data_IF_413751202338
#
_entry.id   IF_413751202338
#
_cell.length_a   1.000
_cell.length_b   1.000
_cell.length_c   1.000
_cell.angle_alpha   90.00
_cell.angle_beta   90.00
_cell.angle_gamma   90.00
#
_symmetry.space_group_name_H-M   'P 1'
#
loop_
_entity.id
_entity.type
_entity.pdbx_description
1 polymer ?
#
# COMPACT_ATOMS: atom_id res chain seq x y z
N UNK A 1 7.05 2.49 36.90
CA UNK A 1 6.72 4.22 36.17
C UNK A 1 5.78 2.61 34.99
N UNK A 2 4.28 2.96 35.37
CA UNK A 2 3.50 2.08 34.72
C UNK A 2 3.52 2.65 33.72
N UNK A 3 3.08 2.04 32.21
CA UNK A 3 2.55 2.41 30.92
C UNK A 3 0.74 2.57 31.24
N UNK A 4 0.36 4.05 31.68
CA UNK A 4 -1.03 3.82 31.08
C UNK A 4 -0.70 4.56 29.54
N UNK A 5 -1.04 3.34 28.75
CA UNK A 5 -1.39 3.84 27.40
C UNK A 5 -3.25 3.70 27.90
N UNK A 6 -3.37 4.83 26.72
CA UNK A 6 -4.89 4.94 27.08
C UNK A 6 -5.50 4.12 26.36
N UNK A 7 -6.73 3.39 26.64
CA UNK A 7 -7.33 2.19 25.82
C UNK A 7 -7.45 2.71 25.04
N UNK A 8 -8.25 4.17 25.03
CA UNK A 8 -9.16 4.69 24.30
C UNK A 8 -8.30 5.08 22.87
N UNK A 9 -7.52 4.93 22.95
CA UNK A 9 -6.21 4.99 21.28
C UNK A 9 -6.68 4.57 20.29
N UNK A 10 -6.98 2.59 20.88
CA UNK A 10 -6.48 2.17 19.49
C UNK A 10 -8.21 2.18 18.96
N UNK A 11 -9.47 2.09 19.71
CA UNK A 11 -10.55 2.32 18.73
C UNK A 11 -10.22 4.07 17.87
N UNK A 12 -9.80 4.75 18.36
CA UNK A 12 -9.90 6.32 17.83
C UNK A 12 -8.86 6.49 17.00
N UNK A 13 -7.76 5.49 16.85
CA UNK A 13 -7.29 5.59 15.41
C UNK A 13 -7.62 4.54 14.30
N UNK A 14 -8.73 3.48 14.95
CA UNK A 14 -9.27 2.64 13.98
C UNK A 14 -10.54 3.63 13.62
N UNK A 15 -11.41 4.63 13.82
CA UNK A 15 -12.34 5.64 13.46
C UNK A 15 -11.20 6.07 12.47
N UNK A 16 -10.45 6.65 12.92
CA UNK A 16 -9.45 7.72 12.14
C UNK A 16 -9.40 7.17 10.65
N UNK A 17 -8.72 5.83 10.42
CA UNK A 17 -8.67 4.73 9.40
C UNK A 17 -9.59 4.45 8.47
N UNK A 18 -10.92 4.22 9.38
CA UNK A 18 -11.92 3.52 8.66
C UNK A 18 -12.52 5.22 8.09
N UNK A 19 -13.12 5.85 8.72
CA UNK A 19 -12.79 7.43 8.05
C UNK A 19 -12.53 7.58 6.69
N UNK A 20 -11.25 7.83 6.45
CA UNK A 20 -10.18 7.79 5.12
C UNK A 20 -10.57 6.35 4.29
N UNK A 21 -10.24 5.27 4.80
CA UNK A 21 -10.91 4.14 3.70
C UNK A 21 -12.22 4.07 3.12
N UNK A 22 -13.13 4.55 4.34
CA UNK A 22 -14.18 4.28 3.77
C UNK A 22 -14.77 5.71 2.35
N UNK A 23 -13.66 6.49 2.04
CA UNK A 23 -13.66 7.86 1.17
C UNK A 23 -13.51 7.23 -0.52
N UNK A 24 -14.42 7.23 -0.96
CA UNK A 24 -14.05 6.43 -2.39
C UNK A 24 -12.63 7.25 -3.56
N UNK A 25 -12.40 8.66 -2.83
CA UNK A 25 -11.60 9.25 -3.19
C UNK A 25 -9.99 8.69 -2.77
N UNK A 26 -9.78 8.31 -1.56
CA UNK A 26 -9.16 7.30 -1.19
C UNK A 26 -8.16 6.26 -1.75
N UNK A 27 -7.06 6.64 -1.99
CA UNK A 27 -6.10 5.40 -2.87
C UNK A 27 -5.34 4.69 -1.14
N UNK A 28 -6.11 3.88 -1.33
CA UNK A 28 -5.49 2.01 -0.56
C UNK A 28 -4.11 2.08 -0.69
N UNK A 29 -3.02 2.06 0.30
CA UNK A 29 -2.09 1.25 0.47
C UNK A 29 -1.89 0.31 1.63
N UNK A 30 -2.26 -1.05 0.90
CA UNK A 30 -2.09 -2.12 2.10
C UNK A 30 -0.80 -2.42 2.37
N UNK A 31 -0.11 -1.96 3.51
CA UNK A 31 1.27 -2.53 3.50
C UNK A 31 1.31 -4.29 4.18
N UNK A 32 2.41 -4.67 3.52
CA UNK A 32 2.23 -6.12 4.23
C UNK A 32 3.66 -6.41 4.17
N UNK A 33 4.20 -7.15 5.64
CA UNK A 33 5.91 -7.49 5.07
C UNK A 33 5.53 -9.04 4.75
N UNK A 34 6.67 -9.26 4.17
CA UNK A 34 6.63 -10.89 2.95
C UNK A 34 7.26 -11.95 4.35
N UNK A 35 7.33 -11.55 5.31
CA UNK A 35 8.09 -13.02 6.17
C UNK A 35 6.65 -13.12 7.63
N UNK A 36 5.38 -12.47 6.82
CA UNK A 36 4.22 -12.94 8.02
C UNK A 36 3.54 -13.68 6.82
N UNK A 37 2.08 -14.69 7.04
CA UNK A 37 1.25 -15.36 6.07
C UNK A 37 0.63 -14.15 5.36
N UNK A 38 0.80 -13.69 4.11
CA UNK A 38 0.20 -12.48 3.65
C UNK A 38 -1.46 -12.63 3.47
N UNK A 39 -2.19 -14.35 3.45
CA UNK A 39 -3.37 -14.48 3.18
C UNK A 39 -4.34 -14.02 4.66
N UNK A 40 -4.03 -13.78 5.33
CA UNK A 40 -4.32 -13.93 6.57
C UNK A 40 -4.30 -12.25 7.50
N UNK A 41 -3.71 -11.31 7.08
CA UNK A 41 -3.63 -9.97 7.09
C UNK A 41 -4.74 -9.18 7.25
N UNK A 42 -5.10 -8.73 8.66
CA UNK A 42 -6.07 -8.26 9.16
C UNK A 42 -6.64 -6.79 7.96
N UNK A 43 -5.23 -6.11 7.53
CA UNK A 43 -4.78 -5.22 6.68
C UNK A 43 -5.69 -5.62 5.29
N UNK A 44 -5.48 -6.20 4.55
CA UNK A 44 -6.13 -6.95 3.46
C UNK A 44 -7.52 -7.33 3.37
N UNK A 45 -8.15 -7.46 4.48
CA UNK A 45 -9.52 -7.54 4.76
C UNK A 45 -10.20 -6.24 4.75
N UNK A 46 -9.63 -5.59 5.99
CA UNK A 46 -10.17 -4.33 5.95
C UNK A 46 -9.88 -3.69 5.19
N UNK A 47 -9.35 -3.33 3.68
CA UNK A 47 -8.81 -3.15 2.38
C UNK A 47 -9.94 -3.39 1.73
N UNK A 48 -10.65 -5.01 1.62
CA UNK A 48 -11.28 -5.42 0.75
C UNK A 48 -12.50 -4.74 1.09
N UNK A 49 -12.84 -5.18 2.41
CA UNK A 49 -14.77 -4.61 3.20
C UNK A 49 -14.23 -2.99 2.59
N UNK A 50 -13.50 -2.05 2.86
CA UNK A 50 -13.69 -0.97 2.00
C UNK A 50 -13.53 -0.41 0.89
N UNK A 51 -12.79 -1.38 -0.12
CA UNK A 51 -12.94 -1.26 -1.87
C UNK A 51 -13.66 -2.76 -2.07
N UNK A 52 -14.67 -3.11 -2.17
CA UNK A 52 -14.82 -4.67 -2.72
C UNK A 52 -14.25 -5.26 -4.20
N UNK A 53 -14.17 -4.22 -4.77
CA UNK A 53 -14.01 -3.95 -6.58
C UNK A 53 -12.44 -4.06 -6.59
N UNK A 54 -11.86 -3.58 -5.63
CA UNK A 54 -9.89 -3.59 -5.36
C UNK A 54 -9.47 -2.25 -6.83
N UNK A 55 -10.69 -1.82 -6.28
CA UNK A 55 -10.17 -0.72 -8.14
C UNK A 55 -9.28 0.87 -7.54
N UNK A 56 -9.39 0.66 -6.26
CA UNK A 56 -8.63 1.99 -5.37
C UNK A 56 -7.57 1.29 -4.66
N UNK A 57 -7.16 -0.22 -4.72
CA UNK A 57 -6.41 -0.76 -3.31
C UNK A 57 -5.44 -1.46 -4.05
N UNK A 58 -4.11 -1.03 -4.14
CA UNK A 58 -3.21 -1.50 -4.38
C UNK A 58 -1.73 -2.54 -2.55
N UNK A 59 -1.94 -3.95 -2.85
CA UNK A 59 -0.68 -4.51 -1.85
C UNK A 59 0.28 -3.95 -2.17
N UNK A 60 1.29 -3.19 -1.09
CA UNK A 60 2.69 -3.34 -1.10
C UNK A 60 3.24 -4.24 -0.33
N UNK A 61 4.32 -5.35 -0.66
CA UNK A 61 4.70 -5.92 -0.22
C UNK A 61 6.38 -5.80 0.29
N UNK A 62 6.49 -5.65 1.92
CA UNK A 62 8.30 -5.46 2.29
C UNK A 62 8.66 -6.11 2.85
N UNK A 63 9.72 -5.74 3.20
CA UNK A 63 10.95 -6.83 4.07
C UNK A 63 10.71 -8.24 3.25
N UNK A 64 11.18 -7.98 2.04
CA UNK A 64 11.17 -9.34 0.82
C UNK A 64 12.91 -9.36 1.07
N UNK A 65 13.42 -9.24 1.82
CA UNK A 65 14.87 -9.47 2.69
C UNK A 65 14.83 -10.22 3.29
N UNK A 66 13.61 -10.76 4.40
CA UNK A 66 13.63 -11.14 5.52
C UNK A 66 12.58 -12.73 5.34
N UNK A 67 12.15 -12.86 4.09
CA UNK A 67 11.77 -13.71 3.63
C UNK A 67 12.92 -15.23 3.83
N UNK A 68 11.99 -16.47 4.69
CA UNK A 68 13.01 -17.12 4.92
C UNK A 68 13.39 -18.40 3.87
N UNK A 69 14.62 -19.09 3.74
CA UNK A 69 14.23 -20.45 2.88
C UNK A 69 14.04 -21.37 2.76
N UNK A 70 12.90 -21.28 1.46
CA UNK A 70 12.05 -22.25 1.32
C UNK A 70 10.18 -21.52 1.32
N UNK A 71 10.46 -20.33 1.51
CA UNK A 71 9.12 -19.33 1.46
C UNK A 71 9.04 -18.50 -0.12
N UNK A 72 10.39 -18.03 -0.16
CA UNK A 72 10.09 -16.91 -1.33
C UNK A 72 9.83 -17.41 -2.52
N UNK A 73 9.61 -18.78 -2.89
CA UNK A 73 8.58 -18.95 -3.74
C UNK A 73 7.27 -18.63 -3.47
N UNK A 74 6.61 -19.14 -2.05
CA UNK A 74 5.10 -18.62 -1.74
C UNK A 74 5.03 -17.33 -2.30
N UNK A 75 6.22 -16.39 -1.70
CA UNK A 75 5.81 -14.81 -1.79
C UNK A 75 6.03 -14.71 -3.74
N UNK A 76 6.71 -15.42 -4.13
CA UNK A 76 6.76 -15.01 -5.32
C UNK A 76 5.59 -15.19 -6.40
N UNK A 77 5.25 -16.36 -6.44
CA UNK A 77 3.74 -16.88 -6.51
C UNK A 77 2.90 -15.53 -5.84
N UNK A 78 2.45 -15.05 -5.13
CA UNK A 78 1.58 -14.11 -4.62
C UNK A 78 2.27 -12.87 -5.45
N UNK A 79 3.71 -12.29 -5.72
CA UNK A 79 3.43 -11.47 -6.33
C UNK A 79 3.44 -11.26 -7.93
N UNK A 80 3.25 -12.38 -8.00
CA UNK A 80 2.53 -12.72 -9.27
C UNK A 80 1.20 -13.02 -9.56
N UNK A 81 0.42 -12.56 -8.45
CA UNK A 81 -1.30 -12.77 -8.52
C UNK A 81 -1.63 -13.69 -8.44
N UNK A 82 -0.99 -15.08 -8.44
CA UNK A 82 -0.89 -16.26 -8.22
C UNK A 82 -2.00 -16.99 -7.37
N UNK A 83 -2.10 -16.56 -6.23
CA UNK A 83 -2.12 -17.31 -4.82
C UNK A 83 -3.54 -16.48 -4.65
N UNK A 84 -3.62 -15.25 -4.10
CA UNK A 84 -4.77 -14.35 -3.59
C UNK A 84 -4.80 -13.13 -5.36
N UNK A 85 -5.75 -12.87 -5.67
CA UNK A 85 -6.37 -11.90 -7.33
C UNK A 85 -6.25 -11.03 -6.22
N UNK A 86 -5.29 -9.89 -6.60
CA UNK A 86 -6.02 -8.71 -5.96
C UNK A 86 -5.69 -7.73 -7.50
N UNK A 87 -6.94 -6.63 -7.91
CA UNK A 87 -7.48 -6.48 -9.16
C UNK A 87 -6.35 -5.45 -9.45
N UNK A 88 -5.55 -4.37 -8.69
CA UNK A 88 -4.43 -3.98 -8.43
C UNK A 88 -2.84 -4.47 -8.69
N UNK A 89 -3.18 -5.63 -8.53
CA UNK A 89 -2.17 -6.41 -7.91
C UNK A 89 -1.45 -6.00 -6.52
N UNK A 90 -0.27 -6.66 -6.69
CA UNK A 90 0.73 -6.42 -6.28
C UNK A 90 2.24 -6.02 -6.29
N UNK A 91 3.11 -5.12 -5.31
CA UNK A 91 4.20 -4.61 -5.84
C UNK A 91 5.07 -4.89 -4.69
N UNK A 92 6.59 -5.33 -4.75
CA UNK A 92 7.53 -5.67 -4.06
C UNK A 92 8.53 -4.53 -3.75
N UNK A 93 8.77 -4.06 -2.49
CA UNK A 93 9.70 -3.01 -2.45
C UNK A 93 10.64 -3.68 -1.21
N UNK A 94 11.95 -3.33 -1.17
CA UNK A 94 12.71 -3.23 -0.08
C UNK A 94 13.04 -1.71 0.18
N UNK A 95 12.91 -1.65 1.83
CA UNK A 95 13.14 -0.32 2.31
C UNK A 95 14.67 -0.39 3.02
N UNK A 96 15.25 0.54 3.71
CA UNK A 96 16.55 0.74 4.30
C UNK A 96 16.17 -0.24 5.59
N UNK A 97 16.89 -0.83 5.95
CA UNK A 97 17.25 -1.67 6.85
C UNK A 97 17.86 -1.16 8.26
N UNK A 98 17.05 -1.86 9.50
CA UNK A 98 17.07 -0.38 10.88
C UNK A 98 18.94 -0.15 10.77
N UNK A 99 19.88 -1.51 10.53
CA UNK A 99 21.36 -1.47 10.67
C UNK A 99 22.01 0.00 9.26
N UNK A 100 21.29 0.05 8.55
CA UNK A 100 21.39 1.15 7.74
C UNK A 100 20.91 2.45 7.93
N UNK A 101 19.97 2.47 8.34
CA UNK A 101 19.38 3.38 9.17
C UNK A 101 20.40 4.09 10.39
N UNK A 102 20.64 3.50 11.31
CA UNK A 102 21.84 3.54 12.07
C UNK A 102 23.35 4.13 11.54
N UNK A 103 23.65 3.61 10.39
CA UNK A 103 24.71 4.12 9.60
C UNK A 103 24.50 5.44 9.02
N UNK A 104 23.49 6.00 8.94
CA UNK A 104 23.54 7.35 8.20
C UNK A 104 23.68 6.85 6.29
N UNK A 105 22.45 6.00 6.14
CA UNK A 105 22.24 5.64 4.48
C UNK A 105 21.14 6.65 4.03
N UNK A 106 21.71 7.22 2.80
CA UNK A 106 20.72 8.14 2.09
C UNK A 106 20.28 7.38 1.32
N UNK A 107 18.84 8.58 0.98
CA UNK A 107 17.71 7.72 0.02
C UNK A 107 18.21 7.24 -1.33
N UNK A 108 19.29 8.02 -1.88
CA UNK A 108 19.90 7.33 -3.46
C UNK A 108 20.95 6.36 -2.73
N UNK A 109 21.26 5.91 -1.66
CA UNK A 109 21.89 4.68 -1.83
C UNK A 109 21.24 3.66 -1.33
N UNK A 110 19.64 3.95 -0.71
CA UNK A 110 18.84 2.73 -0.54
C UNK A 110 18.15 2.57 -1.78
N UNK A 111 17.94 3.30 -2.75
CA UNK A 111 17.64 2.94 -4.34
C UNK A 111 18.33 2.14 -4.76
N UNK A 112 19.69 2.21 -4.80
CA UNK A 112 20.80 1.81 -5.56
C UNK A 112 20.92 0.08 -4.95
N UNK A 113 20.56 -0.02 -3.23
CA UNK A 113 20.81 -1.26 -2.70
C UNK A 113 19.29 -1.88 -2.98
N UNK A 114 18.22 -1.17 -3.38
CA UNK A 114 17.12 -2.16 -3.76
C UNK A 114 17.14 -2.87 -4.76
N UNK A 115 17.69 -1.93 -6.04
CA UNK A 115 17.63 -2.09 -7.46
C UNK A 115 19.09 -3.78 -7.63
N UNK A 116 19.60 -3.54 -6.81
CA UNK A 116 20.93 -4.48 -6.42
C UNK A 116 20.10 -5.60 -6.29
N UNK A 117 19.65 -5.55 -5.26
CA UNK A 117 18.71 -7.11 -4.39
C UNK A 117 18.02 -7.55 -5.35
N UNK A 118 16.89 -6.73 -6.09
CA UNK A 118 16.04 -7.09 -6.79
C UNK A 118 16.74 -7.76 -8.33
N UNK A 119 17.62 -7.13 -8.82
CA UNK A 119 18.42 -7.96 -9.67
C UNK A 119 19.35 -9.05 -9.39
N UNK A 120 19.78 -9.02 -8.57
CA UNK A 120 20.88 -10.15 -8.42
C UNK A 120 20.21 -11.43 -7.46
N UNK A 121 19.07 -11.25 -6.76
CA UNK A 121 18.21 -12.38 -5.64
C UNK A 121 18.06 -13.16 -6.37
N UNK A 122 17.70 -14.87 -6.58
CA UNK A 122 17.70 -15.84 -7.69
C UNK A 122 15.99 -15.66 -7.78
N UNK A 123 15.24 -15.69 -6.45
CA UNK A 123 13.61 -15.76 -6.91
C UNK A 123 13.69 -14.12 -6.98
N UNK A 124 14.06 -13.44 -6.72
CA UNK A 124 13.36 -12.14 -7.27
C UNK A 124 13.63 -11.40 -8.59
N UNK A 125 15.08 -11.61 -8.76
CA UNK A 125 15.34 -11.26 -10.26
C UNK A 125 14.36 -12.06 -11.73
N UNK A 126 13.79 -13.01 -11.06
CA UNK A 126 13.07 -13.72 -11.99
C UNK A 126 11.37 -12.65 -12.22
N UNK A 127 10.85 -12.22 -11.22
CA UNK A 127 9.98 -10.80 -10.99
C UNK A 127 10.05 -10.26 -12.34
N UNK A 128 8.78 -9.67 -13.13
CA UNK A 128 8.51 -8.76 -13.79
C UNK A 128 8.83 -6.92 -13.43
N UNK A 129 10.17 -6.49 -14.02
CA UNK A 129 10.49 -5.21 -13.35
C UNK A 129 9.54 -4.42 -12.94
N UNK A 130 8.16 -4.47 -13.57
CA UNK A 130 6.83 -3.11 -13.13
C UNK A 130 6.25 -3.95 -11.34
N UNK A 131 6.36 -4.77 -11.40
CA UNK A 131 6.10 -5.53 -9.94
C UNK A 131 6.35 -5.13 -8.78
N UNK A 132 8.14 -4.87 -9.11
CA UNK A 132 9.19 -4.15 -8.17
C UNK A 132 9.87 -2.70 -7.53
N UNK A 133 10.25 -2.25 -6.42
CA UNK A 133 11.14 -1.10 -6.88
C UNK A 133 10.06 0.57 -6.52
N UNK A 134 10.89 1.23 -5.74
CA UNK A 134 10.13 2.23 -5.32
C UNK A 134 9.88 2.97 -6.51
N UNK A 135 10.78 3.31 -7.40
CA UNK A 135 10.73 4.39 -8.86
C UNK A 135 9.45 3.36 -9.33
N UNK A 136 9.15 2.44 -9.70
CA UNK A 136 7.83 1.76 -10.35
C UNK A 136 6.65 1.60 -9.30
N UNK A 137 6.61 1.75 -8.19
CA UNK A 137 5.81 2.11 -7.21
C UNK A 137 5.14 3.19 -7.82
N UNK A 138 6.09 4.24 -7.60
CA UNK A 138 5.90 5.77 -7.48
C UNK A 138 4.72 5.83 -9.18
N UNK A 139 5.56 5.42 -9.91
CA UNK A 139 4.69 5.38 -11.78
C UNK A 139 3.34 4.77 -11.14
N UNK A 140 3.34 3.52 -10.98
CA UNK A 140 1.90 3.18 -10.62
C UNK A 140 0.82 3.89 -9.50
N UNK A 141 1.22 4.33 -8.41
CA UNK A 141 0.79 4.93 -7.45
C UNK A 141 0.02 6.27 -8.03
N UNK A 142 0.67 6.83 -8.79
CA UNK A 142 0.56 8.25 -9.78
C UNK A 142 -0.42 7.66 -10.84
N UNK A 143 -0.64 6.25 -11.78
CA UNK A 143 -1.28 6.48 -12.44
C UNK A 143 -2.64 5.91 -11.74
N UNK A 144 -2.35 5.36 -10.67
CA UNK A 144 -3.78 4.98 -9.75
C UNK A 144 -4.54 6.14 -9.45
N UNK A 145 -4.17 7.26 -8.62
CA UNK A 145 -4.37 8.12 -8.54
C UNK A 145 -5.19 9.44 -9.21
N UNK A 146 -4.18 9.11 -10.44
CA UNK A 146 -4.99 9.58 -11.76
C UNK A 146 -6.19 9.44 -12.05
N UNK A 147 -6.37 7.49 -12.29
CA UNK A 147 -7.13 7.21 -12.55
C UNK A 147 -8.53 7.43 -11.43
N UNK A 148 -8.39 7.21 -10.31
CA UNK A 148 -9.44 8.16 -8.65
C UNK A 148 -10.02 9.11 -8.88
N UNK A 149 -8.72 10.33 -9.76
CA UNK A 149 -9.35 11.73 -9.59
C UNK A 149 -10.69 12.14 -10.58
N UNK A 150 -10.24 11.23 -11.97
CA UNK A 150 -10.77 11.34 -12.89
C UNK A 150 -12.49 10.80 -13.11
N UNK A 151 -12.25 9.76 -12.40
CA UNK A 151 -13.40 8.90 -11.81
C UNK A 151 -14.45 9.39 -10.53
N UNK A 152 -13.78 10.53 -9.82
CA UNK A 152 -14.30 10.91 -8.99
C UNK A 152 -14.72 12.51 -9.22
N UNK A 153 -14.01 13.23 -9.77
CA UNK A 153 -14.00 14.91 -10.66
C UNK A 153 -15.45 14.83 -10.58
N UNK A 154 -16.58 14.39 -11.77
CA UNK A 154 -17.71 14.32 -11.90
C UNK A 154 -18.64 14.91 -10.67
N UNK A 155 -18.38 13.96 -9.82
CA UNK A 155 -19.14 14.09 -8.78
C UNK A 155 -18.80 15.02 -7.15
N UNK A 156 -17.90 15.21 -7.46
CA UNK A 156 -17.43 16.60 -6.65
C UNK A 156 -17.60 17.62 -6.92
N UNK A 157 -17.57 18.22 -8.50
CA UNK A 157 -18.41 18.81 -9.23
C UNK A 157 -19.38 19.02 -8.72
N UNK A 158 -20.47 18.16 -8.95
CA UNK A 158 -21.61 18.27 -8.83
C UNK A 158 -22.36 18.55 -6.76
N UNK A 159 -21.31 17.81 -6.20
CA UNK A 159 -20.89 18.67 -4.63
C UNK A 159 -20.64 19.34 -4.02
N UNK A 160 -20.38 20.32 -5.25
CA UNK A 160 -19.42 21.43 -5.03
C UNK A 160 -20.71 22.31 -4.89
N UNK A 161 -21.08 22.16 -5.93
CA UNK A 161 -22.89 22.99 -6.87
C UNK A 161 -23.89 22.83 -5.76
N UNK A 162 -24.26 21.88 -5.25
CA UNK A 162 -25.61 21.78 -4.32
C UNK A 162 -25.17 22.14 -3.44
N UNK A 163 -23.74 22.41 -2.33
CA UNK A 163 -23.41 22.59 -1.70
C UNK A 163 -23.14 24.27 -1.78
N UNK A 164 -22.98 24.40 -2.62
CA UNK A 164 -23.03 26.12 -2.81
C UNK A 164 -24.52 26.61 -3.29
N UNK A 165 -25.09 25.89 -3.55
CA UNK A 165 -27.05 26.23 -3.59
C UNK A 165 -27.85 26.20 -2.40
N UNK A 166 -27.30 25.07 -1.60
CA UNK A 166 -27.51 24.90 -0.21
C UNK A 166 -27.28 26.18 0.72
N UNK A 167 -26.28 26.42 0.70
CA UNK A 167 -25.72 27.78 1.77
C UNK A 167 -26.09 28.95 1.07
N UNK A 168 -26.45 29.33 -0.56
CA UNK A 168 -26.97 30.45 -0.31
C UNK A 168 -28.62 30.51 -0.92
N UNK A 169 -29.08 29.37 -0.34
CA UNK A 169 -30.74 29.45 0.15
C UNK A 169 -31.20 29.68 1.85
N UNK A 170 -29.89 29.02 2.55
CA UNK A 170 -29.89 29.22 3.59
C UNK A 170 -29.41 30.65 4.48
N UNK A 171 -29.01 31.68 3.39
CA UNK A 171 -28.79 33.54 3.46
C UNK A 171 -29.90 34.18 2.73
#
# INVERSE_FOLDING_TARGET
IGDHEDQSIIPRVRQMVDRYMKQERTVIIAVVPANVDMHNTEILQAAQEADPNGTRTIAVVTKVDLVDAGAELAVHELLLNKKKKMHLGYHAVKCRSQRELTKGTNIEKGLANEMTFFGQHEYWCRLPTHLWGVSRLTERLVSILQDNIRRSLPKVITEISSRMAETQKSL
#
